data_IF_450125844943
#
_entry.id   IF_450125844943
#
_cell.length_a   1.000
_cell.length_b   1.000
_cell.length_c   1.000
_cell.angle_alpha   90.00
_cell.angle_beta   90.00
_cell.angle_gamma   90.00
#
_symmetry.space_group_name_H-M   'P 1'
#
loop_
_entity.id
_entity.type
_entity.pdbx_description
1 polymer ?
#
# COMPACT_ATOMS: atom_id res chain seq x y z
N UNK A 1 -10.74 3.44 18.37
CA UNK A 1 -10.11 4.43 17.15
C UNK A 1 -9.67 3.44 16.69
N UNK A 2 -10.31 3.14 15.24
CA UNK A 2 -9.39 2.18 14.04
C UNK A 2 -7.86 2.94 13.92
N UNK A 3 -7.17 2.19 14.16
CA UNK A 3 -5.69 2.23 13.30
C UNK A 3 -5.16 2.41 12.18
N UNK A 4 -5.02 4.07 12.59
CA UNK A 4 -4.78 4.54 10.85
C UNK A 4 -3.37 5.01 10.57
N UNK A 5 -3.07 4.50 9.65
CA UNK A 5 -1.27 5.10 9.04
C UNK A 5 -1.88 5.51 7.82
N UNK A 6 -0.77 6.46 7.14
CA UNK A 6 -0.25 6.52 6.05
C UNK A 6 0.99 6.05 6.00
N UNK A 7 1.08 5.48 3.85
CA UNK A 7 2.21 4.42 3.60
C UNK A 7 2.17 4.46 2.56
N UNK A 8 3.20 4.48 2.18
CA UNK A 8 4.10 4.48 0.81
C UNK A 8 3.74 2.70 -0.02
N UNK A 9 2.32 2.61 -0.87
CA UNK A 9 2.47 1.25 -1.75
C UNK A 9 3.37 1.82 -2.92
N UNK A 10 3.28 0.36 -2.79
CA UNK A 10 4.51 0.07 -4.35
C UNK A 10 4.07 -0.79 -5.44
N UNK A 11 3.24 -0.65 -6.66
CA UNK A 11 3.38 -1.49 -7.58
C UNK A 11 4.38 -2.34 -8.05
N UNK A 12 4.29 -4.17 -7.80
CA UNK A 12 4.87 -4.90 -8.81
C UNK A 12 4.08 -4.94 -10.02
N UNK A 13 5.10 -5.05 -10.68
CA UNK A 13 4.92 -5.55 -12.60
C UNK A 13 5.20 -6.55 -12.32
N UNK A 14 4.51 -7.69 -12.39
CA UNK A 14 5.28 -9.64 -12.89
C UNK A 14 5.20 -9.47 -14.56
N UNK A 15 4.25 -9.20 -15.49
CA UNK A 15 4.40 -8.88 -16.71
C UNK A 15 4.08 -7.81 -17.69
N UNK A 16 4.00 -7.67 -18.82
CA UNK A 16 3.60 -6.77 -19.51
C UNK A 16 1.92 -6.48 -19.84
N UNK A 17 1.35 -7.55 -19.49
CA UNK A 17 -0.50 -7.62 -19.47
C UNK A 17 -1.08 -7.97 -18.30
N UNK A 18 -0.23 -8.04 -17.24
CA UNK A 18 -0.48 -8.22 -15.62
C UNK A 18 0.10 -7.34 -14.95
N UNK A 19 -0.74 -6.03 -14.26
CA UNK A 19 -0.65 -5.57 -13.10
C UNK A 19 -0.48 -6.33 -12.32
N UNK A 20 0.21 -6.26 -11.57
CA UNK A 20 0.48 -6.76 -10.12
C UNK A 20 0.52 -6.67 -9.03
N UNK A 21 0.39 -7.30 -8.19
CA UNK A 21 0.20 -7.12 -6.76
C UNK A 21 0.74 -5.50 -5.73
N UNK A 22 0.29 -5.09 -5.12
CA UNK A 22 0.69 -3.74 -4.57
C UNK A 22 1.53 -4.52 -3.12
N UNK A 23 2.55 -3.58 -2.66
CA UNK A 23 3.03 -3.63 -1.33
C UNK A 23 3.74 -2.95 -0.75
N UNK A 24 4.30 -2.86 0.58
CA UNK A 24 4.13 -1.75 1.56
C UNK A 24 5.93 -2.82 1.91
N UNK A 25 6.74 -1.97 1.93
CA UNK A 25 7.83 -2.46 2.32
C UNK A 25 8.34 -2.75 3.57
N UNK A 26 8.71 -3.74 4.38
CA UNK A 26 8.93 -3.82 5.51
C UNK A 26 9.87 -2.46 6.30
N UNK A 27 10.08 -1.73 6.82
CA UNK A 27 11.09 -1.10 7.46
C UNK A 27 12.26 -1.52 8.36
N UNK A 28 12.37 -3.32 8.54
CA UNK A 28 13.38 -3.49 8.66
C UNK A 28 13.19 -4.86 8.05
N UNK A 29 14.43 -5.49 7.81
CA UNK A 29 14.31 -6.87 6.78
C UNK A 29 14.00 -8.22 7.42
N UNK A 30 13.50 -8.50 8.80
CA UNK A 30 12.84 -8.77 9.74
C UNK A 30 11.52 -8.99 9.76
N UNK A 31 11.11 -7.76 9.04
CA UNK A 31 9.49 -7.44 9.27
C UNK A 31 8.68 -8.30 7.83
N UNK A 32 7.81 -8.56 8.41
CA UNK A 32 7.01 -9.40 7.23
C UNK A 32 6.73 -8.10 6.05
N UNK A 33 6.56 -8.76 4.54
CA UNK A 33 6.16 -7.91 3.58
C UNK A 33 4.51 -7.35 3.85
N UNK A 34 4.00 -6.38 3.49
CA UNK A 34 2.39 -6.12 3.68
C UNK A 34 2.06 -6.68 2.42
N UNK A 35 1.56 -7.07 1.51
CA UNK A 35 0.60 -7.01 -0.27
C UNK A 35 -0.89 -6.68 -0.08
N UNK A 36 -1.07 -6.28 -1.47
CA UNK A 36 -2.93 -5.77 -1.74
C UNK A 36 -2.59 -6.91 -3.25
N UNK A 37 -4.09 -6.96 -3.22
CA UNK A 37 -4.46 -7.27 -4.32
C UNK A 37 -5.20 -5.92 -5.55
N UNK A 38 -4.83 -6.29 -6.58
CA UNK A 38 -5.38 -5.15 -7.73
C UNK A 38 -6.58 -4.55 -7.09
N UNK A 39 -7.90 -5.03 -6.65
CA UNK A 39 -9.44 -4.50 -6.23
C UNK A 39 -9.21 -4.23 -5.05
N UNK A 40 -8.17 -4.52 -4.01
CA UNK A 40 -7.52 -4.15 -2.56
C UNK A 40 -7.31 -2.60 -2.56
N UNK A 41 -6.68 -1.69 -3.70
CA UNK A 41 -6.03 -0.75 -3.93
C UNK A 41 -6.61 0.08 -4.87
N UNK A 42 -7.10 1.72 -4.49
CA UNK A 42 -7.74 2.74 -6.05
C UNK A 42 -6.87 2.44 -6.83
N UNK A 43 -7.39 2.60 -8.12
CA UNK A 43 -6.76 2.63 -8.70
C UNK A 43 -5.47 4.21 -9.20
N UNK A 44 -4.84 4.28 -9.49
CA UNK A 44 -3.39 5.08 -9.35
C UNK A 44 -2.43 5.00 -11.14
N UNK A 45 -1.95 5.94 -11.60
CA UNK A 45 -1.12 5.96 -12.46
C UNK A 45 0.50 5.41 -12.44
N UNK A 46 0.84 5.78 -11.35
CA UNK A 46 2.03 5.72 -10.83
C UNK A 46 2.91 4.40 -10.57
N UNK A 47 4.24 3.96 -10.51
CA UNK A 47 4.17 2.96 -9.84
C UNK A 47 4.24 3.05 -8.62
N UNK A 48 4.35 4.03 -7.75
CA UNK A 48 4.30 4.61 -6.10
C UNK A 48 3.09 5.27 -5.85
N UNK A 49 2.46 4.88 -5.00
CA UNK A 49 1.74 5.91 -4.68
C UNK A 49 1.56 5.50 -2.91
N UNK A 50 1.02 7.23 -2.39
CA UNK A 50 0.79 7.41 -0.85
C UNK A 50 -0.87 6.77 -0.49
N UNK A 51 -0.98 6.12 0.76
CA UNK A 51 -2.32 5.79 0.98
C UNK A 51 -2.71 6.03 2.53
N UNK A 52 -3.85 5.96 2.47
CA UNK A 52 -4.17 6.36 4.35
C UNK A 52 -4.73 4.40 4.36
N UNK A 53 -4.65 3.99 5.22
CA UNK A 53 -4.50 2.49 5.66
C UNK A 53 -5.35 2.63 7.09
N UNK A 54 -6.43 1.08 7.22
CA UNK A 54 -6.79 1.15 8.82
C UNK A 54 -6.58 -0.02 8.89
N UNK A 55 -6.53 -0.31 9.93
CA UNK A 55 -6.25 -1.40 10.49
C UNK A 55 -7.58 -2.90 10.61
N UNK A 56 -8.05 -3.16 9.69
CA UNK A 56 -9.00 -4.42 10.34
C UNK A 56 -8.83 -5.42 11.24
N UNK A 57 -9.68 -5.84 12.00
CA UNK A 57 -9.53 -6.51 12.58
C UNK A 57 -9.45 -7.96 12.44
N UNK A 58 -8.36 -8.95 12.66
CA UNK A 58 -8.37 -10.22 12.08
C UNK A 58 -7.92 -9.94 10.80
N UNK A 59 -7.62 -9.24 9.49
CA UNK A 59 -7.94 -9.36 8.37
C UNK A 59 -6.35 -8.03 7.49
N UNK A 60 -6.05 -7.35 8.59
CA UNK A 60 -4.77 -6.77 7.71
C UNK A 60 -5.09 -5.61 7.81
N UNK A 61 -3.92 -4.64 7.41
CA UNK A 61 -4.55 -3.24 6.82
C UNK A 61 -5.47 -3.59 5.60
N UNK A 62 -6.23 -2.63 5.45
CA UNK A 62 -7.01 -1.59 4.83
C UNK A 62 -6.92 -0.85 3.71
N UNK A 63 -6.50 -1.11 1.96
CA UNK A 63 -6.24 0.71 1.61
C UNK A 63 -7.93 1.27 1.72
N UNK A 64 -7.43 2.82 2.48
CA UNK A 64 -8.95 3.47 2.81
C UNK A 64 -8.65 4.22 1.30
N UNK A 65 -8.41 5.33 1.05
CA UNK A 65 -8.04 5.93 -0.18
C UNK A 65 -6.48 6.32 -0.03
N UNK A 66 -6.01 7.06 -1.52
CA UNK A 66 -5.14 7.41 -1.97
C UNK A 66 -5.25 8.97 -1.46
N UNK A 67 -3.55 9.41 -1.15
CA UNK A 67 -3.89 10.58 -0.11
C UNK A 67 -2.09 11.00 -1.45
N UNK A 68 -2.18 12.59 -1.25
CA UNK A 68 -1.02 13.52 -1.56
C UNK A 68 0.31 12.60 -0.99
N UNK A 69 1.45 12.69 -1.26
CA UNK A 69 2.75 12.45 -0.66
C UNK A 69 3.04 13.39 0.53
N UNK A 70 3.06 12.70 1.63
CA UNK A 70 3.10 13.52 3.09
C UNK A 70 4.14 14.55 2.83
N UNK A 71 4.37 15.37 3.34
CA UNK A 71 5.57 16.57 3.19
C UNK A 71 6.33 16.36 4.54
N UNK A 72 6.41 15.31 5.37
CA UNK A 72 7.32 14.53 6.24
C UNK A 72 8.58 13.75 5.35
N UNK A 73 8.49 12.85 4.57
CA UNK A 73 8.77 12.01 3.19
C UNK A 73 9.15 12.86 2.79
N UNK A 74 11.03 13.06 2.49
CA UNK A 74 12.02 13.86 2.03
C UNK A 74 12.08 13.05 0.50
#
# INVERSE_FOLDING_TARGET
>A
MPERKIAKLERLKISDDITARFFIRPGSRSRPWTWFEADEVPPFEEEIGWFELERERGHGWKVVRQVPKPAWER
#
